data_IF_836647267034
#
_entry.id   IF_836647267034
#
_cell.length_a   1.000
_cell.length_b   1.000
_cell.length_c   1.000
_cell.angle_alpha   90.00
_cell.angle_beta   90.00
_cell.angle_gamma   90.00
#
_symmetry.space_group_name_H-M   'P 1'
#
loop_
_entity.id
_entity.type
_entity.pdbx_description
1 polymer ?
#
# COMPACT_ATOMS: atom_id res chain seq x y z
N UNK A 1 -3.51 4.57 -20.48
CA UNK A 1 -4.07 3.75 -19.61
C UNK A 1 -4.36 4.79 -18.26
N UNK A 2 -5.87 3.91 -18.34
CA UNK A 2 -6.40 5.08 -17.77
C UNK A 2 -6.76 4.16 -16.76
N UNK A 3 -5.33 4.53 -15.50
CA UNK A 3 -5.35 3.92 -13.82
C UNK A 3 -5.49 5.16 -12.78
N UNK A 4 -5.94 5.18 -11.88
CA UNK A 4 -6.38 6.04 -10.78
C UNK A 4 -5.35 5.14 -10.07
N UNK A 5 -4.39 5.74 -9.23
CA UNK A 5 -3.94 5.41 -8.07
C UNK A 5 -4.71 6.18 -7.19
N UNK A 6 -5.94 5.58 -6.12
CA UNK A 6 -6.57 5.66 -5.09
C UNK A 6 -5.64 6.41 -3.97
N UNK A 7 -4.71 5.37 -3.82
CA UNK A 7 -4.23 5.14 -1.97
C UNK A 7 -2.66 5.13 -2.53
N UNK A 8 -1.37 5.85 -1.77
CA UNK A 8 0.13 5.71 -1.81
C UNK A 8 0.05 5.25 -0.52
N UNK A 9 0.62 4.29 -0.02
CA UNK A 9 1.43 3.83 1.25
C UNK A 9 2.50 3.59 1.05
N UNK A 10 2.96 5.63 1.12
CA UNK A 10 4.83 5.00 1.32
C UNK A 10 5.38 5.88 2.39
N UNK A 11 6.48 6.03 2.24
CA UNK A 11 7.31 6.84 3.08
C UNK A 11 6.68 8.34 2.97
N UNK A 12 6.50 8.55 1.59
CA UNK A 12 6.38 10.12 1.08
C UNK A 12 4.93 9.92 0.67
N UNK A 13 4.24 9.23 0.92
CA UNK A 13 2.47 8.85 0.62
C UNK A 13 1.56 9.40 1.61
N UNK A 14 0.51 9.26 1.38
CA UNK A 14 -0.92 10.18 1.74
C UNK A 14 -0.38 10.02 3.36
N UNK A 15 -0.53 8.58 3.90
CA UNK A 15 -0.20 9.33 5.19
C UNK A 15 0.63 10.32 6.03
N UNK A 16 1.28 10.75 4.96
CA UNK A 16 2.29 12.02 5.77
C UNK A 16 1.44 13.06 5.72
N UNK A 17 0.43 13.77 5.06
CA UNK A 17 -0.59 14.23 4.67
C UNK A 17 -1.39 14.30 5.69
N UNK A 18 -1.69 13.67 6.65
CA UNK A 18 -2.37 13.38 7.61
C UNK A 18 -2.41 14.72 8.70
N UNK A 19 -3.87 15.13 8.85
CA UNK A 19 -3.75 16.82 9.92
C UNK A 19 -3.91 16.17 11.40
N UNK A 20 -2.24 17.03 11.95
CA UNK A 20 -2.52 16.74 13.13
C UNK A 20 -3.92 17.39 14.24
N UNK A 21 -4.41 16.55 14.71
CA UNK A 21 -5.92 16.60 15.77
C UNK A 21 -5.05 17.51 16.92
N UNK A 22 -5.84 18.55 17.54
CA UNK A 22 -5.92 18.82 18.84
C UNK A 22 -6.30 17.74 20.08
N UNK A 23 -5.18 16.82 20.78
CA UNK A 23 -5.55 16.12 21.45
C UNK A 23 -5.95 16.80 23.11
N UNK A 24 -5.17 18.09 23.25
CA UNK A 24 -5.20 18.79 24.55
C UNK A 24 -4.43 20.30 24.19
N UNK A 25 -4.33 21.31 25.18
CA UNK A 25 -3.73 22.24 25.03
C UNK A 25 -2.08 22.23 24.82
N UNK A 26 -1.40 21.37 25.03
CA UNK A 26 0.19 21.38 24.87
C UNK A 26 0.44 20.85 23.47
N UNK A 27 1.28 21.67 22.39
CA UNK A 27 1.31 21.65 21.07
C UNK A 27 2.02 20.23 20.80
N UNK A 28 3.46 20.25 22.22
CA UNK A 28 4.22 19.24 22.08
C UNK A 28 3.68 17.51 22.34
N UNK A 29 2.72 17.26 23.15
CA UNK A 29 1.57 16.61 23.33
C UNK A 29 0.93 15.83 22.04
N UNK A 30 0.26 16.88 21.30
CA UNK A 30 -0.30 16.77 20.12
C UNK A 30 0.60 16.04 19.19
N UNK A 31 1.71 16.63 19.00
CA UNK A 31 2.84 15.94 17.75
C UNK A 31 3.31 14.74 18.41
N UNK A 32 3.59 14.98 19.49
CA UNK A 32 3.61 13.67 20.11
C UNK A 32 2.84 12.26 19.56
N UNK A 33 1.85 12.73 20.12
CA UNK A 33 0.64 11.18 20.78
C UNK A 33 0.38 11.16 18.80
N UNK A 34 0.20 12.18 18.19
CA UNK A 34 -0.19 11.93 16.45
C UNK A 34 1.01 10.62 16.28
N UNK A 35 2.24 11.54 15.67
CA UNK A 35 3.33 10.76 15.49
C UNK A 35 3.59 9.51 16.15
N UNK A 36 3.15 8.60 17.37
CA UNK A 36 3.24 7.65 17.40
C UNK A 36 1.92 6.91 17.42
N UNK A 37 1.18 7.40 17.35
CA UNK A 37 -0.56 6.75 16.75
C UNK A 37 -1.36 6.95 15.19
N UNK A 38 -0.16 7.74 14.52
CA UNK A 38 -0.53 7.40 13.15
C UNK A 38 -0.10 6.35 12.25
N UNK A 39 -0.89 5.54 11.18
CA UNK A 39 -0.24 4.44 10.55
C UNK A 39 1.04 5.03 10.22
N UNK A 40 2.44 3.91 10.59
CA UNK A 40 3.72 4.17 10.85
C UNK A 40 4.21 3.57 9.34
N UNK A 41 5.69 3.42 9.01
CA UNK A 41 6.13 2.53 8.04
C UNK A 41 5.98 0.94 8.21
N UNK A 42 5.99 0.27 7.44
CA UNK A 42 6.05 -1.50 7.65
C UNK A 42 7.09 -1.91 8.52
N UNK A 43 7.89 -1.52 8.73
CA UNK A 43 8.56 -1.72 9.97
C UNK A 43 7.94 -1.64 11.09
N UNK A 44 6.86 -1.62 11.24
CA UNK A 44 5.94 -1.84 12.22
C UNK A 44 5.59 -3.43 12.62
N UNK A 45 5.63 -3.43 13.24
CA UNK A 45 5.34 -5.56 13.28
C UNK A 45 3.54 -5.39 13.15
N UNK A 46 3.03 -4.58 14.16
CA UNK A 46 1.44 -4.49 13.73
C UNK A 46 1.22 -3.77 12.16
N UNK A 47 0.39 -5.08 11.41
CA UNK A 47 -0.51 -4.14 10.39
C UNK A 47 -1.78 -4.20 9.89
N UNK A 48 -2.56 -3.99 11.68
CA UNK A 48 -3.96 -3.71 11.80
C UNK A 48 -4.04 -2.60 11.22
N UNK A 49 -3.27 -1.60 11.76
CA UNK A 49 -3.52 0.00 10.94
C UNK A 49 -3.72 0.11 9.53
N UNK A 50 -2.84 -0.63 8.48
CA UNK A 50 -2.80 -0.64 7.41
C UNK A 50 -3.55 -1.47 6.44
N UNK A 51 -4.19 -2.90 7.04
CA UNK A 51 -5.23 -3.55 6.88
C UNK A 51 -5.96 -2.85 6.94
N UNK A 52 -6.91 -2.28 8.30
CA UNK A 52 -8.04 -1.28 8.14
C UNK A 52 -8.13 -0.48 7.23
N UNK A 53 -7.12 0.67 6.66
CA UNK A 53 -6.69 0.99 6.05
C UNK A 53 -7.31 0.63 4.04
N UNK A 54 -6.53 -0.62 4.12
CA UNK A 54 -7.06 -1.19 2.85
C UNK A 54 -8.36 -1.51 2.47
N UNK A 55 -9.10 -2.34 3.91
CA UNK A 55 -10.05 -2.59 3.36
C UNK A 55 -11.23 -1.39 3.76
N UNK A 56 -10.77 -0.26 4.53
CA UNK A 56 -11.75 1.23 4.51
C UNK A 56 -11.84 1.56 2.88
N UNK A 57 -10.94 1.33 1.69
CA UNK A 57 -10.69 1.73 0.82
C UNK A 57 -11.23 0.68 -0.11
N UNK A 58 -11.64 -0.85 -0.30
CA UNK A 58 -11.32 -1.83 -0.66
C UNK A 58 -12.76 -1.77 -1.89
N UNK A 59 -13.49 -1.32 -2.09
CA UNK A 59 -14.53 -1.05 -2.51
C UNK A 59 -14.37 0.09 -3.87
N UNK A 60 -13.01 0.85 -3.60
CA UNK A 60 -13.12 2.24 -4.14
C UNK A 60 -11.46 1.59 -5.40
N UNK A 61 -10.90 0.59 -5.17
CA UNK A 61 -9.91 -0.08 -5.66
C UNK A 61 -10.36 -1.59 -6.51
N UNK A 62 -9.42 -1.82 -7.61
CA UNK A 62 -9.62 -3.12 -8.17
C UNK A 62 -8.87 -4.02 -7.99
N UNK A 63 -7.22 -3.98 -7.03
CA UNK A 63 -6.37 -4.19 -7.03
C UNK A 63 -5.42 -3.50 -6.10
N UNK A 64 -4.24 -3.87 -5.19
CA UNK A 64 -3.40 -3.56 -5.06
C UNK A 64 -2.06 -4.02 -5.29
N UNK A 65 -1.07 -3.00 -5.43
CA UNK A 65 0.49 -3.04 -6.25
C UNK A 65 1.49 -3.19 -4.65
N UNK A 66 1.95 -4.09 -4.08
CA UNK A 66 2.93 -3.63 -2.98
C UNK A 66 4.24 -3.48 -3.82
N UNK A 67 4.77 -2.10 -4.03
CA UNK A 67 6.03 -2.31 -4.09
C UNK A 67 6.86 -2.13 -3.10
N UNK A 68 8.21 -3.16 -3.55
CA UNK A 68 9.19 -3.34 -2.94
C UNK A 68 10.31 -2.37 -3.56
N UNK A 69 11.32 -2.08 -2.27
CA UNK A 69 12.82 -1.42 -2.86
C UNK A 69 13.59 -2.59 -2.22
N UNK A 70 14.28 -2.81 -3.14
CA UNK A 70 15.60 -3.83 -2.80
C UNK A 70 16.33 -3.79 -1.83
N UNK A 71 16.50 -4.47 -0.78
CA UNK A 71 16.99 -4.20 0.22
C UNK A 71 16.25 -3.68 1.54
N UNK A 72 14.61 -3.50 1.51
CA UNK A 72 13.89 -2.94 2.19
C UNK A 72 13.38 -4.10 3.17
N UNK A 73 14.67 -4.39 4.08
CA UNK A 73 13.98 -6.38 4.79
C UNK A 73 12.43 -6.01 5.42
N UNK A 74 11.95 -4.85 5.77
CA UNK A 74 10.45 -5.00 6.71
C UNK A 74 9.64 -5.07 5.09
N UNK A 75 9.45 -4.30 4.20
CA UNK A 75 8.52 -4.98 3.26
C UNK A 75 9.16 -6.16 2.53
N UNK A 76 10.01 -6.72 2.53
CA UNK A 76 10.09 -8.51 2.14
C UNK A 76 9.77 -8.44 2.92
N UNK A 77 9.99 -8.57 4.10
CA UNK A 77 9.50 -9.87 4.99
C UNK A 77 7.99 -9.69 5.50
N UNK A 78 6.94 -8.32 5.67
CA UNK A 78 5.95 -8.60 5.27
C UNK A 78 5.10 -8.09 3.89
N UNK A 79 5.76 -8.32 3.32
CA UNK A 79 5.41 -7.90 1.58
C UNK A 79 4.15 -9.66 1.50
N UNK A 80 4.76 -10.56 1.57
CA UNK A 80 4.36 -12.10 1.31
C UNK A 80 3.19 -12.10 2.14
N UNK A 81 3.22 -12.02 3.61
CA UNK A 81 2.28 -12.32 4.56
C UNK A 81 0.91 -11.30 3.77
N UNK A 82 1.37 -9.91 3.71
CA UNK A 82 0.47 -8.85 3.48
C UNK A 82 -0.82 -9.42 1.88
N UNK A 83 0.03 -9.92 1.24
CA UNK A 83 -0.65 -10.61 0.18
C UNK A 83 -1.29 -11.85 -0.29
N UNK A 84 -1.12 -12.68 1.41
CA UNK A 84 -1.49 -13.69 1.55
C UNK A 84 -3.40 -13.51 2.34
N UNK A 85 -2.98 -12.19 3.14
CA UNK A 85 -4.50 -11.74 4.02
C UNK A 85 -5.13 -11.36 2.71
N UNK A 86 -4.50 -10.26 2.05
CA UNK A 86 -5.45 -9.87 0.83
C UNK A 86 -5.85 -10.57 -0.14
N UNK A 87 -5.20 -11.89 -0.38
CA UNK A 87 -5.89 -12.80 -1.37
C UNK A 87 -7.15 -13.36 -1.10
N UNK A 88 -6.90 -13.93 0.40
CA UNK A 88 -8.30 -14.36 1.48
C UNK A 88 -9.24 -13.14 1.79
N UNK A 89 -8.89 -12.19 1.56
CA UNK A 89 -9.86 -11.19 1.43
C UNK A 89 -10.63 -10.76 -0.20
N UNK A 90 -10.22 -11.25 -0.99
CA UNK A 90 -11.09 -11.38 -2.43
C UNK A 90 -9.98 -10.08 -3.01
N UNK A 91 -8.80 -9.59 -2.28
CA UNK A 91 -8.10 -8.54 -3.10
C UNK A 91 -6.66 -8.90 -4.01
N UNK A 92 -6.99 -8.82 -5.60
CA UNK A 92 -6.10 -9.07 -6.56
C UNK A 92 -4.73 -8.20 -5.82
N UNK A 93 -3.61 -8.59 -5.69
CA UNK A 93 -2.59 -8.09 -5.58
C UNK A 93 -1.20 -8.59 -6.35
N UNK A 94 -0.37 -7.60 -6.42
CA UNK A 94 0.40 -7.77 -7.18
C UNK A 94 2.12 -7.16 -6.51
N UNK A 95 2.79 -7.81 -6.11
CA UNK A 95 4.57 -7.36 -5.74
C UNK A 95 5.46 -6.77 -6.81
N UNK A 96 5.66 -6.02 -6.39
CA UNK A 96 6.56 -5.75 -7.33
C UNK A 96 7.96 -5.03 -6.95
N UNK A 97 9.12 -5.66 -7.29
CA UNK A 97 10.42 -5.66 -6.71
C UNK A 97 11.31 -4.69 -7.95
N UNK A 98 11.99 -3.48 -7.02
CA UNK A 98 12.99 -2.62 -7.82
C UNK A 98 13.96 -2.27 -7.30
N UNK A 99 15.22 -1.72 -7.88
CA UNK A 99 16.61 -1.62 -7.56
C UNK A 99 16.33 -0.21 -7.60
N UNK A 100 15.97 0.84 -7.73
CA UNK A 100 15.96 2.42 -9.27
C UNK A 100 17.21 2.27 -10.26
N UNK A 101 17.20 0.96 -10.52
CA UNK A 101 17.93 1.21 -12.15
C UNK A 101 16.93 1.42 -12.99
N UNK A 102 17.21 1.76 -14.10
CA UNK A 102 16.48 1.63 -15.36
C UNK A 102 16.17 0.06 -16.01
N UNK A 103 17.32 -0.69 -15.69
CA UNK A 103 17.05 -2.31 -16.16
C UNK A 103 16.02 -2.86 -15.93
N UNK A 104 15.31 -2.68 -14.64
CA UNK A 104 14.06 -3.24 -14.62
C UNK A 104 13.04 -2.67 -15.20
N UNK A 105 12.54 -1.73 -15.64
CA UNK A 105 11.68 -1.03 -16.11
C UNK A 105 10.60 -1.46 -16.91
N UNK A 106 10.94 -1.87 -18.39
CA UNK A 106 10.24 -2.98 -19.31
C UNK A 106 9.67 -4.03 -18.57
N UNK A 107 10.20 -4.98 -17.80
CA UNK A 107 10.08 -6.14 -16.96
C UNK A 107 8.88 -5.82 -16.19
N UNK A 108 9.15 -4.37 -15.27
CA UNK A 108 7.74 -3.48 -13.97
C UNK A 108 6.72 -3.25 -15.09
N UNK A 109 6.77 -3.03 -16.25
CA UNK A 109 5.88 -2.54 -17.39
C UNK A 109 4.71 -3.42 -17.68
N UNK A 110 5.65 -4.74 -18.40
CA UNK A 110 4.76 -6.02 -18.59
C UNK A 110 4.36 -6.63 -17.43
N UNK A 111 4.62 -6.51 -16.38
CA UNK A 111 3.92 -7.19 -15.14
C UNK A 111 2.76 -6.38 -14.78
N UNK A 112 2.81 -5.12 -14.94
CA UNK A 112 1.75 -3.80 -14.72
C UNK A 112 0.72 -4.53 -15.40
N UNK A 113 0.82 -4.43 -16.65
CA UNK A 113 0.11 -4.39 -18.38
C UNK A 113 -0.69 -5.76 -17.97
N UNK A 114 -0.01 -6.72 -17.82
CA UNK A 114 -0.86 -8.13 -17.04
C UNK A 114 -1.20 -8.45 -16.40
N UNK A 115 -1.25 -7.73 -15.33
CA UNK A 115 -1.89 -7.36 -13.70
C UNK A 115 -3.26 -6.81 -13.87
N UNK A 116 -3.18 -5.46 -14.88
CA UNK A 116 -4.64 -5.02 -15.71
C UNK A 116 -5.49 -5.52 -16.63
N UNK A 117 -4.93 -6.10 -17.16
CA UNK A 117 -5.58 -7.09 -18.02
C UNK A 117 -5.92 -7.78 -17.09
N UNK A 118 -5.94 -8.62 -15.95
CA UNK A 118 -6.47 -9.95 -14.58
C UNK A 118 -7.46 -8.78 -14.35
N UNK A 119 -7.13 -7.38 -13.85
CA UNK A 119 -8.08 -7.00 -13.11
C UNK A 119 -9.53 -6.40 -13.79
N UNK A 120 -9.43 -6.50 -15.15
CA UNK A 120 -10.50 -6.07 -16.07
C UNK A 120 -11.22 -7.03 -15.96
N UNK A 121 -10.85 -8.44 -16.62
CA UNK A 121 -11.39 -9.77 -16.58
C UNK A 121 -12.07 -10.39 -15.19
N UNK A 122 -11.02 -9.98 -13.93
CA UNK A 122 -11.99 -10.31 -12.65
C UNK A 122 -13.19 -9.35 -12.68
N UNK A 123 -13.02 -8.15 -12.86
CA UNK A 123 -14.64 -7.12 -13.06
C UNK A 123 -15.05 -7.52 -13.82
N UNK A 124 -15.40 -7.56 -15.05
CA UNK A 124 -16.54 -8.17 -16.04
C UNK A 124 -16.68 -9.76 -15.54
N UNK A 125 -15.90 -10.58 -14.76
CA UNK A 125 -16.46 -11.52 -14.40
C UNK A 125 -17.63 -11.67 -12.81
N UNK A 126 -17.71 -10.24 -12.16
CA UNK A 126 -18.04 -10.09 -10.54
C UNK A 126 -19.16 -8.91 -10.96
N UNK A 127 -19.14 -8.93 -11.62
CA UNK A 127 -21.08 -7.99 -12.24
C UNK A 127 -21.70 -8.89 -12.96
#
# INVERSE_FOLDING_TARGET
FGIKVEYIDSCFGNKNLERIESYGDDPYYNIAFHYLNRMSCIREINLNKRLEKIFDIKDKIDGVIIYTLKYCDPIIYHGGFLKKLLKESNIPTLIIDDDYTLSSKEQIRTRIEAFMEMLYEHRENNI
#
